data_IF_350154638134
#
_entry.id   IF_350154638134
#
_cell.length_a   1.000
_cell.length_b   1.000
_cell.length_c   1.000
_cell.angle_alpha   90.00
_cell.angle_beta   90.00
_cell.angle_gamma   90.00
#
_symmetry.space_group_name_H-M   'P 1'
#
loop_
_entity.id
_entity.type
_entity.pdbx_description
1 polymer ?
#
# COMPACT_ATOMS: atom_id res chain seq x y z
N UNK A 1 -58.12 -12.89 1.18
CA UNK A 1 -57.38 -13.39 2.28
C UNK A 1 -56.67 -12.59 3.39
N UNK A 2 -57.49 -12.19 3.91
CA UNK A 2 -56.43 -11.07 5.04
C UNK A 2 -55.47 -11.98 6.18
N UNK A 3 -54.14 -11.59 5.47
CA UNK A 3 -52.91 -12.07 5.81
C UNK A 3 -52.92 -11.38 8.01
N UNK A 4 -53.26 -12.70 8.64
CA UNK A 4 -52.85 -12.27 10.18
C UNK A 4 -51.66 -11.78 10.46
N UNK A 5 -51.60 -10.91 11.14
CA UNK A 5 -50.72 -9.66 11.59
C UNK A 5 -49.40 -10.77 11.94
N UNK A 6 -49.45 -12.08 12.81
CA UNK A 6 -48.59 -12.82 13.42
C UNK A 6 -47.50 -13.56 11.57
N UNK A 7 -48.55 -13.67 10.60
CA UNK A 7 -47.75 -14.57 9.70
C UNK A 7 -46.99 -12.92 8.75
N UNK A 8 -47.73 -11.84 8.67
CA UNK A 8 -46.33 -10.68 8.20
C UNK A 8 -45.70 -10.67 9.01
N UNK A 9 -45.75 -10.71 10.51
CA UNK A 9 -44.13 -10.42 11.18
C UNK A 9 -43.61 -11.91 11.10
N UNK A 10 -44.08 -12.56 10.88
CA UNK A 10 -42.96 -13.67 10.78
C UNK A 10 -42.30 -13.84 9.43
N UNK A 11 -42.81 -13.56 8.38
CA UNK A 11 -42.41 -13.12 7.15
C UNK A 11 -41.22 -11.97 7.09
N UNK A 12 -41.70 -11.01 7.48
CA UNK A 12 -40.65 -9.91 7.94
C UNK A 12 -39.19 -10.41 9.02
N UNK A 13 -39.86 -10.49 9.76
CA UNK A 13 -38.39 -11.38 10.60
C UNK A 13 -38.02 -12.40 9.91
N UNK A 14 -38.04 -13.25 9.14
CA UNK A 14 -37.65 -14.34 8.53
C UNK A 14 -36.80 -13.58 7.65
N UNK A 15 -37.13 -12.45 6.45
CA UNK A 15 -36.64 -12.11 5.52
C UNK A 15 -35.15 -11.18 6.10
N UNK A 16 -35.90 -10.55 7.67
CA UNK A 16 -34.41 -9.84 7.98
C UNK A 16 -33.50 -10.38 8.66
N UNK A 17 -34.00 -11.77 9.31
CA UNK A 17 -33.42 -12.41 9.90
C UNK A 17 -31.83 -13.13 8.63
N UNK A 18 -32.59 -13.32 7.45
CA UNK A 18 -31.84 -14.10 6.18
C UNK A 18 -31.23 -13.40 6.06
N UNK A 19 -31.47 -11.79 5.29
CA UNK A 19 -30.31 -11.08 5.23
C UNK A 19 -29.50 -10.21 6.24
N UNK A 20 -29.41 -10.60 7.51
CA UNK A 20 -28.58 -10.70 8.42
C UNK A 20 -27.40 -11.70 8.66
N UNK A 21 -28.35 -13.10 8.06
CA UNK A 21 -27.27 -14.06 8.32
C UNK A 21 -26.42 -14.02 6.69
N UNK A 22 -26.81 -13.54 5.94
CA UNK A 22 -26.30 -13.43 4.66
C UNK A 22 -25.28 -12.68 4.83
N UNK A 23 -25.46 -11.24 5.32
CA UNK A 23 -24.43 -9.81 4.95
C UNK A 23 -23.59 -9.80 5.92
N UNK A 24 -24.00 -10.47 7.17
CA UNK A 24 -23.14 -10.43 8.54
C UNK A 24 -22.65 -11.83 8.91
N UNK A 25 -23.07 -12.82 9.34
CA UNK A 25 -23.26 -14.16 10.27
C UNK A 25 -22.07 -14.86 8.44
N UNK A 26 -22.56 -14.88 7.51
CA UNK A 26 -21.33 -15.90 6.66
C UNK A 26 -20.01 -15.03 6.01
N UNK A 27 -19.91 -13.90 6.68
CA UNK A 27 -18.76 -13.19 6.18
C UNK A 27 -18.05 -13.36 7.10
N UNK A 28 -18.34 -13.19 8.39
CA UNK A 28 -17.70 -13.50 9.66
C UNK A 28 -17.37 -14.91 9.93
N UNK A 29 -18.11 -15.54 9.31
CA UNK A 29 -17.37 -17.08 9.29
C UNK A 29 -16.19 -17.24 8.40
N UNK A 30 -16.74 -16.51 7.32
CA UNK A 30 -15.51 -16.76 6.13
C UNK A 30 -13.88 -15.83 6.34
N UNK A 31 -13.87 -14.90 7.05
CA UNK A 31 -13.32 -13.95 7.35
C UNK A 31 -12.69 -13.56 8.61
N UNK A 32 -13.61 -13.52 9.68
CA UNK A 32 -13.64 -13.28 10.79
C UNK A 32 -12.39 -14.37 11.65
N UNK A 33 -12.32 -15.49 11.15
CA UNK A 33 -11.14 -16.33 11.51
C UNK A 33 -9.84 -16.55 10.48
N UNK A 34 -9.74 -15.25 9.54
CA UNK A 34 -8.44 -15.27 8.76
C UNK A 34 -7.32 -15.01 9.32
N UNK A 35 -6.39 -16.06 9.28
CA UNK A 35 -4.75 -15.65 9.70
C UNK A 35 -3.93 -15.08 8.73
N UNK A 36 -2.65 -14.68 9.28
CA UNK A 36 -1.54 -14.10 8.58
C UNK A 36 -1.54 -14.74 7.31
N UNK A 37 -1.57 -14.36 6.70
CA UNK A 37 -0.84 -14.65 4.84
C UNK A 37 0.70 -14.84 4.59
N UNK A 38 1.04 -15.68 4.12
CA UNK A 38 2.83 -15.63 3.83
C UNK A 38 2.85 -14.31 2.43
N UNK A 39 3.52 -13.99 2.36
CA UNK A 39 4.54 -12.87 1.14
C UNK A 39 5.14 -13.64 0.43
N UNK A 40 4.84 -13.08 -1.13
CA UNK A 40 5.46 -14.01 -1.97
C UNK A 40 6.23 -13.07 -2.70
N UNK A 41 7.93 -13.82 -2.77
CA UNK A 41 8.22 -14.70 -2.92
C UNK A 41 8.74 -14.65 -1.43
N UNK A 42 9.10 -14.47 -0.85
CA UNK A 42 9.67 -14.11 0.98
C UNK A 42 9.07 -14.83 1.80
N UNK A 43 7.84 -15.60 1.68
CA UNK A 43 7.44 -16.42 2.98
C UNK A 43 6.84 -15.15 4.06
N UNK A 44 7.52 -14.58 4.62
CA UNK A 44 7.25 -13.51 5.87
C UNK A 44 5.63 -14.02 5.76
N UNK A 45 5.56 -13.81 7.44
CA UNK A 45 4.07 -13.61 7.63
C UNK A 45 3.57 -12.25 7.85
N UNK A 46 2.25 -11.61 7.21
CA UNK A 46 1.71 -10.52 6.78
C UNK A 46 0.35 -10.70 7.08
N UNK A 47 -0.53 -9.56 7.67
CA UNK A 47 0.33 -8.53 7.84
C UNK A 47 0.99 -8.63 9.64
N UNK A 48 1.47 -7.53 9.71
CA UNK A 48 1.86 -7.72 11.44
C UNK A 48 1.33 -6.70 12.40
N UNK A 49 0.78 -7.01 13.52
CA UNK A 49 0.29 -6.63 13.83
C UNK A 49 0.69 -5.53 14.79
N UNK A 50 0.61 -4.13 14.55
CA UNK A 50 1.00 -3.15 14.98
C UNK A 50 1.34 -2.61 16.97
N UNK A 51 2.06 -2.26 17.15
CA UNK A 51 2.64 -2.69 18.46
C UNK A 51 3.18 -0.89 18.94
N UNK A 52 2.57 -0.76 20.45
CA UNK A 52 3.65 0.40 20.87
C UNK A 52 2.72 1.58 20.63
N UNK A 53 3.39 2.54 20.50
CA UNK A 53 2.86 4.28 19.80
C UNK A 53 2.10 3.95 18.43
N UNK A 54 2.31 3.06 17.53
CA UNK A 54 1.36 3.02 16.10
C UNK A 54 -0.06 2.58 16.52
N UNK A 55 0.00 1.77 17.33
CA UNK A 55 -1.58 1.05 18.45
C UNK A 55 -2.18 1.77 18.63
N UNK A 56 -1.33 2.72 19.79
CA UNK A 56 -2.57 3.86 20.26
C UNK A 56 -2.74 5.06 19.60
N UNK A 57 -1.87 5.60 17.93
CA UNK A 57 -1.72 6.54 17.23
C UNK A 57 -3.09 5.79 16.42
N UNK A 58 -3.64 4.98 16.26
CA UNK A 58 -5.07 4.61 15.67
C UNK A 58 -6.10 4.50 16.34
N UNK A 59 -6.13 5.25 17.70
CA UNK A 59 -6.89 5.78 18.70
C UNK A 59 -6.76 7.09 17.87
N UNK A 60 -5.82 7.70 18.33
CA UNK A 60 -6.05 9.13 17.57
C UNK A 60 -6.22 9.34 16.50
N UNK A 61 -5.87 8.59 15.63
CA UNK A 61 -6.66 8.42 14.33
C UNK A 61 -8.12 8.76 14.13
N UNK A 62 -8.73 7.68 14.97
CA UNK A 62 -9.67 7.63 15.13
C UNK A 62 -10.75 9.21 15.63
N UNK A 63 -10.49 9.74 16.68
CA UNK A 63 -10.56 10.27 17.47
C UNK A 63 -10.99 12.03 16.89
N UNK A 64 -9.69 11.86 16.17
CA UNK A 64 -9.77 12.98 15.37
C UNK A 64 -10.15 13.07 13.70
N UNK A 65 -11.38 11.97 13.64
CA UNK A 65 -12.17 12.01 12.41
C UNK A 65 -10.89 11.75 10.96
N UNK A 66 -9.84 11.67 10.83
CA UNK A 66 -9.28 11.56 9.58
C UNK A 66 -9.50 10.69 8.78
N UNK A 67 -10.40 9.92 9.25
CA UNK A 67 -11.01 8.80 7.79
C UNK A 67 -12.43 9.66 6.77
N UNK A 68 -12.67 10.55 7.74
CA UNK A 68 -13.39 11.49 7.10
C UNK A 68 -13.44 12.60 5.53
N UNK A 69 -11.93 12.43 5.67
CA UNK A 69 -11.32 12.62 4.69
C UNK A 69 -10.38 12.69 3.56
N UNK A 70 -10.06 10.74 4.36
CA UNK A 70 -8.27 9.50 3.68
C UNK A 70 -9.22 8.43 3.80
N UNK A 71 -9.25 7.86 2.86
CA UNK A 71 -9.46 6.56 2.88
C UNK A 71 -7.86 5.43 2.80
N UNK A 72 -8.45 4.64 3.23
CA UNK A 72 -7.09 3.37 3.59
C UNK A 72 -7.49 2.57 2.85
N UNK A 73 -8.13 2.26 1.57
CA UNK A 73 -8.19 0.89 0.82
C UNK A 73 -8.08 1.57 -1.03
N UNK A 74 -6.40 0.71 -1.33
CA UNK A 74 -6.46 1.44 -2.55
C UNK A 74 -7.10 0.81 -3.12
N UNK A 75 -7.33 1.02 -4.38
CA UNK A 75 -7.96 0.53 -5.38
C UNK A 75 -7.31 0.18 -6.66
N UNK A 76 -7.25 -0.82 -7.69
CA UNK A 76 -6.73 -1.41 -8.54
C UNK A 76 -7.95 -1.87 -9.61
N UNK A 77 -7.70 -1.45 -10.85
CA UNK A 77 -8.64 -2.03 -12.24
C UNK A 77 -7.98 -3.03 -12.65
N UNK A 78 -6.72 -3.29 -12.73
CA UNK A 78 -6.16 -4.52 -13.18
C UNK A 78 -4.65 -4.66 -13.38
N UNK A 79 -4.00 -5.70 -14.17
CA UNK A 79 -2.37 -5.77 -13.97
C UNK A 79 -2.37 -5.97 -15.31
N UNK A 80 -1.17 -5.36 -15.70
CA UNK A 80 0.04 -5.59 -16.76
C UNK A 80 0.75 -6.49 -16.23
N UNK A 81 1.00 -7.85 -17.32
CA UNK A 81 2.18 -8.50 -16.70
C UNK A 81 2.92 -8.52 -18.26
N UNK A 82 4.45 -8.27 -17.75
CA UNK A 82 5.82 -8.04 -18.39
C UNK A 82 6.53 -9.09 -17.89
N UNK A 83 6.93 -10.38 -19.30
CA UNK A 83 7.94 -11.16 -19.26
C UNK A 83 9.04 -10.65 -19.14
N UNK A 84 10.07 -11.18 -18.33
CA UNK A 84 11.59 -10.53 -18.72
C UNK A 84 12.32 -11.91 -18.80
N UNK A 85 13.07 -11.91 -19.73
CA UNK A 85 14.26 -12.84 -20.25
C UNK A 85 15.43 -12.76 -19.38
N UNK A 86 16.01 -13.43 -18.73
CA UNK A 86 17.41 -13.28 -18.17
C UNK A 86 18.30 -14.25 -18.52
N UNK A 87 17.84 -15.19 -19.10
CA UNK A 87 19.19 -16.18 -19.50
C UNK A 87 18.36 -16.93 -20.51
N UNK A 88 19.18 -16.73 -21.65
CA UNK A 88 18.64 -16.91 -23.29
C UNK A 88 18.92 -18.61 -23.31
N UNK A 89 19.64 -19.36 -22.30
CA UNK A 89 19.81 -20.78 -22.27
C UNK A 89 20.96 -20.74 -23.41
N UNK A 90 21.41 -22.61 -23.74
CA UNK A 90 22.24 -22.74 -24.89
C UNK A 90 21.97 -22.98 -25.89
N UNK A 91 20.70 -22.69 -26.13
CA UNK A 91 20.26 -23.14 -27.61
C UNK A 91 19.68 -21.31 -27.70
N UNK A 92 20.54 -20.53 -28.15
CA UNK A 92 19.28 -19.41 -28.51
C UNK A 92 18.55 -18.98 -29.69
N UNK A 93 18.92 -19.86 -30.19
CA UNK A 93 17.93 -20.15 -31.84
C UNK A 93 16.48 -20.69 -31.65
N UNK A 94 16.77 -21.60 -30.66
CA UNK A 94 15.31 -22.37 -30.32
C UNK A 94 14.40 -21.53 -29.04
N UNK A 95 15.24 -20.39 -28.49
CA UNK A 95 14.65 -19.54 -27.46
C UNK A 95 13.87 -18.78 -28.35
N UNK A 96 15.34 -18.05 -29.35
CA UNK A 96 13.95 -17.09 -30.26
C UNK A 96 12.37 -18.06 -30.73
N UNK A 97 12.77 -18.54 -31.34
CA UNK A 97 11.69 -19.58 -31.91
C UNK A 97 10.74 -19.76 -31.09
N UNK A 98 10.61 -20.20 -30.37
CA UNK A 98 10.09 -20.45 -28.98
C UNK A 98 8.99 -19.17 -28.45
N UNK A 99 9.89 -17.46 -28.66
CA UNK A 99 9.69 -16.29 -28.30
C UNK A 99 8.29 -15.89 -29.44
N UNK A 100 9.05 -16.00 -30.76
CA UNK A 100 8.17 -15.80 -32.06
C UNK A 100 7.05 -16.59 -31.91
N UNK A 101 6.83 -18.13 -31.79
CA UNK A 101 5.45 -18.12 -31.20
C UNK A 101 4.50 -17.76 -30.53
N UNK A 102 5.15 -17.09 -29.66
CA UNK A 102 4.26 -16.43 -28.73
C UNK A 102 3.65 -14.78 -29.28
N UNK A 103 4.81 -14.29 -29.18
CA UNK A 103 4.90 -12.95 -29.63
C UNK A 103 5.45 -12.73 -31.00
N UNK A 104 4.97 -12.60 -31.73
CA UNK A 104 5.94 -12.50 -33.92
C UNK A 104 6.63 -11.45 -33.65
N UNK A 105 6.00 -10.02 -32.94
CA UNK A 105 6.41 -8.62 -33.04
C UNK A 105 8.06 -8.57 -32.21
N UNK A 106 8.12 -9.82 -31.63
CA UNK A 106 9.36 -9.48 -30.95
C UNK A 106 10.52 -10.74 -31.36
N UNK A 107 10.24 -11.43 -32.36
CA UNK A 107 11.33 -12.15 -32.92
C UNK A 107 12.44 -11.65 -33.86
N UNK A 108 13.37 -10.67 -32.87
CA UNK A 108 14.44 -10.26 -33.36
C UNK A 108 15.39 -10.84 -32.55
N UNK A 109 16.61 -10.46 -33.54
CA UNK A 109 18.11 -11.25 -32.24
C UNK A 109 18.09 -10.89 -31.66
N UNK A 110 17.94 -9.09 -31.82
CA UNK A 110 18.17 -8.32 -30.67
C UNK A 110 17.54 -8.74 -29.39
N UNK A 111 16.68 -9.37 -29.39
CA UNK A 111 15.83 -9.89 -28.17
C UNK A 111 16.54 -10.88 -27.29
N UNK A 112 17.32 -11.52 -27.71
CA UNK A 112 18.52 -12.78 -27.22
C UNK A 112 19.84 -11.81 -26.72
N UNK A 113 20.27 -10.29 -27.19
CA UNK A 113 21.38 -9.85 -26.73
C UNK A 113 21.07 -8.76 -25.60
N UNK A 114 22.17 -8.27 -24.60
CA UNK A 114 21.86 -7.11 -23.12
C UNK A 114 20.97 -8.03 -22.42
N UNK A 115 20.91 -9.06 -22.00
CA UNK A 115 19.56 -9.62 -20.98
C UNK A 115 20.24 -9.03 -19.78
N UNK A 116 19.22 -8.56 -18.16
CA UNK A 116 17.32 -8.98 -18.91
C UNK A 116 16.74 -7.60 -19.60
N UNK A 117 15.77 -8.29 -20.11
CA UNK A 117 15.21 -7.93 -21.43
C UNK A 117 13.70 -8.00 -21.62
N UNK A 118 12.86 -6.93 -21.35
CA UNK A 118 11.29 -7.15 -21.66
C UNK A 118 11.21 -8.19 -23.05
N UNK A 119 10.54 -9.07 -23.35
CA UNK A 119 10.52 -10.21 -23.49
C UNK A 119 8.88 -10.24 -25.10
N UNK A 120 7.92 -10.10 -23.61
CA UNK A 120 6.42 -9.74 -24.08
C UNK A 120 5.69 -8.84 -22.94
N UNK A 121 4.65 -7.99 -23.33
CA UNK A 121 4.01 -7.20 -22.44
C UNK A 121 2.44 -8.14 -22.56
N UNK A 122 1.38 -8.55 -21.16
CA UNK A 122 0.89 -9.37 -21.67
C UNK A 122 -0.64 -8.61 -20.89
N UNK A 123 -1.72 -9.07 -20.78
CA UNK A 123 -2.82 -8.66 -20.37
C UNK A 123 -2.97 -9.13 -19.06
N UNK A 124 -2.65 -10.22 -18.55
CA UNK A 124 -2.94 -10.92 -17.29
C UNK A 124 -1.96 -12.14 -17.22
N UNK A 125 -1.86 -12.87 -16.02
CA UNK A 125 -1.07 -14.20 -15.55
C UNK A 125 -1.43 -14.87 -16.14
N UNK A 126 -2.23 -15.38 -16.95
CA UNK A 126 -2.30 -16.59 -17.10
C UNK A 126 -2.04 -16.77 -18.68
N UNK A 127 -2.34 -15.36 -19.48
CA UNK A 127 -1.80 -15.14 -20.88
C UNK A 127 0.15 -15.45 -20.71
N UNK A 128 0.43 -15.12 -19.57
CA UNK A 128 2.04 -15.09 -19.47
C UNK A 128 2.60 -16.75 -19.57
N UNK A 129 1.07 -17.59 -19.14
CA UNK A 129 1.75 -19.37 -18.67
C UNK A 129 2.37 -19.69 -19.81
N UNK A 130 1.87 -19.29 -21.33
CA UNK A 130 2.21 -20.19 -22.09
C UNK A 130 3.48 -19.45 -22.64
N UNK A 131 4.03 -18.12 -22.96
CA UNK A 131 4.77 -18.14 -22.83
C UNK A 131 6.53 -17.87 -22.08
N UNK A 132 6.03 -18.31 -20.49
CA UNK A 132 6.81 -19.16 -19.40
C UNK A 132 7.60 -20.28 -19.85
N UNK A 133 6.03 -21.12 -20.00
CA UNK A 133 6.11 -22.90 -20.42
C UNK A 133 7.30 -22.81 -21.62
N UNK A 134 7.23 -22.20 -22.67
CA UNK A 134 7.60 -22.15 -24.21
C UNK A 134 9.35 -21.29 -24.00
N UNK A 135 9.48 -20.86 -23.24
CA UNK A 135 11.14 -20.22 -23.19
C UNK A 135 11.39 -21.27 -21.84
N UNK A 136 10.49 -21.58 -21.16
CA UNK A 136 11.84 -22.76 -19.93
C UNK A 136 12.12 -23.98 -20.83
N UNK A 137 11.07 -24.03 -21.59
CA UNK A 137 10.66 -25.68 -22.36
C UNK A 137 12.47 -25.81 -22.50
N UNK A 138 13.08 -24.66 -23.70
CA UNK A 138 14.39 -25.25 -24.33
C UNK A 138 15.47 -24.07 -23.22
N UNK A 139 15.16 -24.00 -22.13
CA UNK A 139 16.33 -23.88 -21.15
C UNK A 139 16.56 -22.41 -21.00
N UNK A 140 15.73 -21.57 -21.58
CA UNK A 140 15.42 -20.15 -21.28
C UNK A 140 14.99 -19.50 -19.81
N UNK A 141 15.44 -18.82 -19.05
CA UNK A 141 14.93 -17.74 -17.77
C UNK A 141 14.32 -17.30 -17.96
N UNK A 142 13.07 -17.02 -17.33
CA UNK A 142 12.39 -15.79 -17.49
C UNK A 142 11.90 -15.92 -16.20
N UNK A 143 11.23 -14.13 -15.93
CA UNK A 143 10.61 -13.41 -14.85
C UNK A 143 9.42 -12.93 -15.49
N UNK A 144 8.40 -13.60 -14.19
CA UNK A 144 6.85 -12.58 -14.55
C UNK A 144 6.74 -11.67 -13.82
N UNK A 145 6.99 -10.38 -14.38
CA UNK A 145 6.69 -8.45 -13.48
C UNK A 145 4.95 -8.52 -13.39
N UNK A 146 4.30 -9.12 -12.32
CA UNK A 146 3.04 -8.07 -12.72
C UNK A 146 3.15 -6.53 -12.17
N UNK A 147 2.71 -6.12 -12.62
CA UNK A 147 2.88 -4.74 -12.59
C UNK A 147 0.90 -4.11 -12.50
N UNK A 148 0.61 -3.63 -11.34
CA UNK A 148 -1.02 -3.25 -10.90
C UNK A 148 -1.44 -2.23 -11.69
N UNK A 149 -2.24 -1.65 -12.02
CA UNK A 149 -2.84 -0.90 -12.66
C UNK A 149 -3.94 -0.15 -12.41
N UNK A 150 -4.35 1.15 -12.43
CA UNK A 150 -5.26 2.02 -11.97
C UNK A 150 -5.36 3.45 -11.73
N UNK A 151 -6.14 4.08 -11.16
CA UNK A 151 -6.01 5.23 -10.97
C UNK A 151 -5.12 5.88 -9.49
N UNK A 152 -5.61 4.66 -8.73
CA UNK A 152 -4.56 4.85 -7.52
C UNK A 152 -3.22 4.46 -7.45
N UNK A 153 -3.26 3.42 -8.02
CA UNK A 153 -1.84 2.83 -8.43
C UNK A 153 -0.90 4.00 -9.01
N UNK A 154 -1.84 4.92 -10.41
CA UNK A 154 -0.77 5.98 -11.48
C UNK A 154 -0.73 6.74 -10.53
N UNK A 155 -1.48 7.02 -9.25
CA UNK A 155 -1.41 8.39 -8.52
C UNK A 155 -0.43 8.13 -7.51
N UNK A 156 0.54 6.54 -7.64
CA UNK A 156 1.20 6.08 -6.54
C UNK A 156 1.07 6.17 -4.90
N UNK A 157 -0.64 5.87 -5.02
CA UNK A 157 -0.80 5.89 -3.96
C UNK A 157 -0.88 4.38 -3.14
N UNK A 158 -0.24 3.44 -3.81
CA UNK A 158 0.36 2.20 -3.30
C UNK A 158 0.54 1.39 -4.42
N UNK A 159 1.33 0.36 -4.00
CA UNK A 159 1.77 -0.67 -5.49
C UNK A 159 0.90 -1.75 -5.73
N UNK A 160 -0.49 -2.32 -4.92
CA UNK A 160 -1.40 -2.79 -5.18
C UNK A 160 -2.42 -2.56 -4.56
N UNK A 161 -3.81 -3.32 -5.31
CA UNK A 161 -5.00 -2.99 -4.11
C UNK A 161 -4.61 -3.76 -2.46
N UNK A 162 -5.65 -2.87 -2.06
CA UNK A 162 -5.77 -3.39 -0.73
C UNK A 162 -6.65 -4.71 -0.49
N UNK A 163 -6.40 -5.24 -0.05
CA UNK A 163 -7.50 -6.91 0.52
C UNK A 163 -7.71 -6.99 1.77
N UNK A 164 -8.26 -8.04 1.91
CA UNK A 164 -9.33 -8.21 3.23
C UNK A 164 -8.04 -8.61 4.46
N UNK A 165 -7.22 -9.51 4.21
CA UNK A 165 -5.66 -9.92 4.53
C UNK A 165 -4.86 -8.36 5.30
N UNK A 166 -5.29 -7.07 5.01
CA UNK A 166 -4.59 -5.76 5.70
C UNK A 166 -5.11 -5.47 6.68
N UNK A 167 -5.80 -5.60 6.88
CA UNK A 167 -6.93 -5.24 8.25
C UNK A 167 -6.98 -6.52 9.01
N UNK A 168 -6.36 -7.64 8.92
CA UNK A 168 -6.87 -8.75 10.00
C UNK A 168 -6.81 -8.44 11.55
N UNK A 169 -6.19 -7.50 11.75
CA UNK A 169 -5.18 -6.78 13.04
C UNK A 169 -5.92 -5.71 13.55
N UNK A 170 -6.92 -5.26 12.54
CA UNK A 170 -7.84 -4.10 12.98
C UNK A 170 -9.18 -4.23 13.30
N UNK A 171 -9.11 -4.35 14.68
CA UNK A 171 -10.42 -4.21 15.36
C UNK A 171 -12.17 -2.76 14.88
N UNK A 172 -11.46 -2.15 14.22
CA UNK A 172 -12.17 -1.60 13.52
C UNK A 172 -11.37 -1.02 12.33
N UNK A 173 -12.25 -1.75 10.83
CA UNK A 173 -11.33 -1.38 9.72
C UNK A 173 -11.85 0.22 9.53
N UNK A 174 -10.59 0.82 9.19
CA UNK A 174 -11.28 2.64 8.65
C UNK A 174 -10.68 2.78 6.68
N UNK A 175 -11.63 1.84 6.07
CA UNK A 175 -12.19 1.28 4.75
C UNK A 175 -11.79 3.77 4.51
N UNK A 176 -12.52 4.38 5.11
CA UNK A 176 -13.08 5.83 4.32
C UNK A 176 -14.27 5.40 3.74
N UNK A 177 -14.93 6.58 3.44
CA UNK A 177 -15.63 6.55 2.05
C UNK A 177 -15.34 8.09 1.68
N UNK A 178 -14.58 8.75 1.62
CA UNK A 178 -14.45 10.11 0.86
C UNK A 178 -13.04 10.20 0.42
N UNK A 179 -12.60 10.91 -0.41
CA UNK A 179 -11.06 11.80 -0.64
C UNK A 179 -11.23 12.36 -1.15
N UNK A 180 -11.59 13.79 -0.34
CA UNK A 180 -10.51 14.89 -0.17
C UNK A 180 -9.10 15.19 0.16
N UNK A 181 -8.29 14.21 1.17
CA UNK A 181 -7.10 14.57 0.59
C UNK A 181 -6.96 12.53 0.29
N UNK A 182 -5.40 12.26 -0.14
CA UNK A 182 -4.97 10.98 -0.83
C UNK A 182 -5.52 10.39 0.46
N UNK A 183 -5.23 8.66 -0.44
CA UNK A 183 -5.15 7.30 0.51
C UNK A 183 -4.22 7.15 1.68
N UNK A 184 -4.37 6.42 2.76
CA UNK A 184 -3.52 6.57 3.13
C UNK A 184 -3.05 5.13 3.81
N UNK A 185 -3.36 3.96 3.17
CA UNK A 185 -3.03 2.80 3.53
C UNK A 185 -1.77 2.64 3.31
N UNK A 186 -0.57 3.21 2.47
CA UNK A 186 0.68 3.17 1.89
C UNK A 186 1.48 4.08 2.22
N UNK A 187 0.79 5.11 3.13
CA UNK A 187 1.95 6.75 3.41
C UNK A 187 2.95 6.16 4.67
N UNK A 188 3.54 5.33 5.17
CA UNK A 188 3.94 4.50 6.05
C UNK A 188 5.58 4.62 5.08
N UNK A 189 5.10 3.64 3.84
CA UNK A 189 6.49 3.32 2.67
C UNK A 189 5.82 4.50 1.80
N UNK A 190 5.44 5.38 1.47
CA UNK A 190 5.14 6.51 0.64
C UNK A 190 6.19 7.47 1.26
N UNK A 191 5.63 8.01 2.30
CA UNK A 191 6.41 9.30 3.14
C UNK A 191 6.71 8.75 4.27
N UNK A 192 8.08 7.78 4.45
CA UNK A 192 8.33 7.28 5.38
C UNK A 192 9.62 8.52 6.30
N UNK A 193 9.37 9.77 5.74
CA UNK A 193 10.16 10.66 6.69
C UNK A 193 8.88 11.04 8.01
N UNK A 194 9.06 11.12 9.44
CA UNK A 194 8.04 11.70 10.66
C UNK A 194 8.19 12.80 11.19
N UNK A 195 9.48 13.55 10.20
CA UNK A 195 9.32 15.42 10.14
C UNK A 195 8.50 15.97 9.31
N UNK A 196 8.54 15.18 7.88
CA UNK A 196 7.35 15.45 7.09
C UNK A 196 5.93 15.19 7.47
N UNK A 197 5.63 14.30 8.41
CA UNK A 197 4.28 14.30 8.83
C UNK A 197 3.78 14.99 9.63
N UNK A 198 4.74 15.40 10.58
CA UNK A 198 4.98 16.24 11.59
C UNK A 198 4.54 17.79 11.19
N UNK A 199 5.13 17.88 10.47
CA UNK A 199 5.31 19.42 9.44
C UNK A 199 3.86 19.78 8.97
N UNK A 200 3.48 18.67 8.41
CA UNK A 200 2.46 18.48 7.74
C UNK A 200 1.44 18.57 8.83
N UNK A 201 0.97 17.41 9.67
CA UNK A 201 0.25 18.12 11.08
C UNK A 201 -0.06 19.04 11.13
N UNK A 202 1.17 20.06 11.82
CA UNK A 202 1.47 21.17 11.99
C UNK A 202 1.20 22.25 11.66
N UNK A 203 1.35 22.31 9.82
CA UNK A 203 0.98 23.20 8.80
C UNK A 203 0.74 22.86 7.81
N UNK A 204 -0.07 22.35 7.01
CA UNK A 204 -0.23 20.99 6.08
C UNK A 204 0.42 22.02 4.53
N UNK A 205 -0.23 23.65 5.03
CA UNK A 205 0.27 24.25 3.75
C UNK A 205 1.67 24.40 3.22
N UNK A 206 2.45 24.46 4.65
CA UNK A 206 3.84 24.66 4.56
C UNK A 206 4.44 23.76 4.27
N UNK A 207 4.23 22.51 3.74
CA UNK A 207 4.61 21.22 2.92
C UNK A 207 4.04 21.12 1.53
N UNK A 208 2.69 21.21 1.55
CA UNK A 208 1.87 21.05 0.41
C UNK A 208 1.26 22.53 0.61
N UNK A 209 1.41 23.29 -0.72
CA UNK A 209 1.19 24.46 -1.08
C UNK A 209 -0.50 24.31 -1.32
N UNK A 210 -0.94 23.70 -1.85
CA UNK A 210 -2.03 23.58 -2.45
C UNK A 210 -3.23 22.88 -1.21
N UNK A 211 -3.00 22.11 -0.09
CA UNK A 211 -3.00 21.10 1.19
C UNK A 211 -4.85 22.26 1.70
N UNK A 212 -5.66 21.12 1.57
CA UNK A 212 -7.05 21.46 1.92
C UNK A 212 -7.37 20.75 3.51
N UNK A 213 -6.07 20.39 3.37
CA UNK A 213 -6.21 19.54 4.91
C UNK A 213 -6.16 21.09 6.52
N UNK A 214 -7.15 20.86 7.10
CA UNK A 214 -6.90 21.50 8.73
C UNK A 214 -5.43 21.47 9.55
N UNK A 215 -5.28 22.22 9.89
CA UNK A 215 -4.02 22.33 10.68
C UNK A 215 -4.19 21.76 11.98
N UNK A 216 -3.30 20.94 12.63
CA UNK A 216 -3.51 20.52 13.76
C UNK A 216 -2.73 20.67 14.93
N UNK A 217 -2.47 21.67 15.49
CA UNK A 217 -1.86 22.95 15.63
C UNK A 217 -2.06 22.38 17.12
N UNK A 218 -3.34 22.00 17.55
CA UNK A 218 -3.43 21.57 19.39
C UNK A 218 -2.98 19.91 19.59
N UNK A 219 -2.16 19.51 18.56
CA UNK A 219 -1.04 17.99 18.92
C UNK A 219 0.07 18.52 19.27
N UNK A 220 0.67 19.43 19.24
CA UNK A 220 1.91 20.55 19.40
C UNK A 220 2.14 21.53 20.28
N UNK A 221 2.99 21.66 21.11
CA UNK A 221 3.06 22.66 22.54
C UNK A 221 4.21 23.64 21.90
N UNK A 222 3.86 25.28 21.89
CA UNK A 222 4.84 25.69 21.81
C UNK A 222 4.95 26.60 23.29
N UNK A 223 6.56 26.39 22.99
CA UNK A 223 7.28 26.71 24.41
C UNK A 223 8.54 27.48 24.19
N UNK A 224 8.82 28.27 25.20
CA UNK A 224 10.24 28.72 25.00
C UNK A 224 11.36 27.80 25.28
N UNK A 225 12.46 28.25 24.03
CA UNK A 225 13.82 27.19 23.92
C UNK A 225 14.54 27.31 25.48
N UNK A 226 14.91 25.69 26.00
CA UNK A 226 15.92 25.70 27.53
C UNK A 226 16.95 26.29 27.07
N UNK A 227 17.98 25.53 27.38
CA UNK A 227 19.06 26.11 27.29
C UNK A 227 19.69 25.24 26.17
N UNK A 228 18.86 24.07 25.29
CA UNK A 228 19.01 23.90 24.53
C UNK A 228 17.59 23.50 23.80
N UNK A 229 17.50 23.52 22.43
CA UNK A 229 16.45 23.50 21.51
C UNK A 229 16.19 21.87 21.60
N UNK A 230 15.04 21.49 22.03
CA UNK A 230 14.41 20.29 21.88
C UNK A 230 15.06 19.40 20.45
N UNK A 231 15.68 18.18 20.89
CA UNK A 231 15.73 17.27 19.43
C UNK A 231 14.59 17.42 18.63
N UNK A 232 13.56 17.06 18.71
CA UNK A 232 11.87 16.27 18.42
C UNK A 232 11.14 18.18 18.27
N UNK A 233 12.17 19.44 18.38
CA UNK A 233 11.42 20.47 17.81
C UNK A 233 11.58 20.47 16.43
N UNK A 234 10.16 20.87 15.80
CA UNK A 234 9.36 20.59 14.36
C UNK A 234 10.45 21.57 14.05
N UNK A 235 10.82 21.92 12.39
CA UNK A 235 12.05 22.30 11.72
C UNK A 235 10.95 23.30 10.86
N UNK A 236 10.04 24.25 11.16
CA UNK A 236 9.00 25.06 10.00
C UNK A 236 9.59 26.49 10.13
N UNK A 237 9.58 27.08 8.27
CA UNK A 237 9.78 28.28 8.16
C UNK A 237 8.81 29.31 7.36
N UNK A 238 9.13 30.48 6.98
CA UNK A 238 8.08 31.13 6.84
C UNK A 238 7.35 31.84 7.61
N UNK A 239 6.00 31.71 7.41
CA UNK A 239 4.85 32.31 8.05
C UNK A 239 4.27 31.00 9.27
N UNK A 240 4.93 29.91 9.08
CA UNK A 240 4.79 28.76 10.20
C UNK A 240 5.92 28.73 11.45
N UNK A 241 6.90 29.20 11.14
CA UNK A 241 7.48 29.09 12.04
C UNK A 241 7.47 29.82 13.34
N UNK A 242 8.30 29.54 14.40
CA UNK A 242 7.46 29.86 15.88
C UNK A 242 8.51 31.29 16.09
N UNK A 243 8.44 32.72 16.68
CA UNK A 243 8.44 33.72 17.18
C UNK A 243 10.03 33.51 17.55
N UNK A 244 10.75 34.33 17.65
CA UNK A 244 12.30 34.00 18.09
C UNK A 244 12.40 33.43 19.42
N UNK A 245 13.17 32.69 20.07
CA UNK A 245 13.40 31.97 21.17
C UNK A 245 12.18 31.50 22.01
N UNK A 246 11.29 31.09 21.31
CA UNK A 246 9.96 29.88 21.19
C UNK A 246 10.34 28.42 19.94
N UNK A 247 10.05 27.35 20.46
CA UNK A 247 9.94 25.85 19.46
C UNK A 247 8.77 25.41 19.64
N UNK A 248 8.42 24.40 18.93
CA UNK A 248 7.40 23.82 18.71
C UNK A 248 7.67 22.26 18.08
N UNK A 249 6.63 22.00 19.73
CA UNK A 249 7.37 19.93 20.16
C UNK A 249 6.40 19.23 19.91
N UNK A 250 6.31 18.34 19.94
CA UNK A 250 5.33 17.40 19.34
C UNK A 250 4.50 16.66 21.03
N UNK A 251 3.00 16.60 21.07
CA UNK A 251 2.64 15.94 21.78
C UNK A 251 2.72 14.77 22.03
N UNK A 252 2.65 13.31 23.13
CA UNK A 252 2.32 12.40 22.63
C UNK A 252 1.22 11.66 21.82
N UNK A 253 0.06 12.50 21.74
CA UNK A 253 -0.74 12.15 20.74
C UNK A 253 0.23 12.17 19.39
N UNK A 254 0.53 13.54 19.14
CA UNK A 254 1.15 13.96 17.59
C UNK A 254 2.21 12.91 16.95
N UNK A 255 2.87 12.04 18.16
CA UNK A 255 3.77 10.97 18.13
C UNK A 255 3.28 9.66 17.94
N UNK A 256 2.64 9.78 18.76
CA UNK A 256 1.18 8.56 18.61
C UNK A 256 0.63 8.30 16.79
N UNK A 257 -0.22 9.37 16.13
CA UNK A 257 -0.86 10.01 14.90
C UNK A 257 0.35 9.35 14.05
N UNK A 258 1.84 10.07 14.23
CA UNK A 258 3.13 9.94 13.35
C UNK A 258 3.51 8.44 13.30
N UNK A 259 3.29 7.85 14.22
CA UNK A 259 3.62 6.45 14.22
C UNK A 259 2.93 5.35 13.44
N UNK A 260 1.56 5.97 14.03
CA UNK A 260 0.65 5.03 12.67
C UNK A 260 0.02 5.57 11.67
N UNK A 261 0.64 6.79 11.26
CA UNK A 261 0.72 6.54 9.82
C UNK A 261 2.25 5.44 8.99
N UNK A 262 3.29 5.96 9.63
CA UNK A 262 4.19 5.30 9.53
C UNK A 262 4.04 3.57 9.29
N UNK A 263 3.31 2.85 9.93
CA UNK A 263 2.73 1.96 10.22
C UNK A 263 2.03 1.41 9.01
N UNK A 264 1.30 2.13 8.50
CA UNK A 264 0.39 1.91 7.39
C UNK A 264 1.32 1.53 6.31
N UNK A 265 1.40 -0.04 5.67
CA UNK A 265 2.39 -0.30 4.44
C UNK A 265 1.31 -1.94 4.09
N UNK A 266 0.45 -1.22 3.29
CA UNK A 266 -0.37 -2.02 3.01
C UNK A 266 0.46 -2.70 1.15
N UNK A 267 1.61 -2.94 1.16
CA UNK A 267 2.49 -2.98 -0.03
C UNK A 267 3.18 -4.15 -0.41
N UNK A 268 2.96 -5.47 0.95
CA UNK A 268 3.86 -6.86 0.50
C UNK A 268 2.89 -7.31 -0.64
N UNK A 269 3.84 -7.77 -1.34
CA UNK A 269 2.62 -8.78 -2.19
C UNK A 269 2.54 -10.36 -1.68
N UNK A 270 1.06 -10.15 -1.87
CA UNK A 270 0.47 -11.33 -1.49
C UNK A 270 0.01 -12.23 -2.71
N UNK A 271 -0.44 -13.47 -2.51
CA UNK A 271 -0.94 -14.18 -3.74
C UNK A 271 -2.56 -13.76 -4.06
N UNK A 272 -3.24 -13.08 -3.22
CA UNK A 272 -4.50 -12.50 -4.00
C UNK A 272 -4.46 -11.34 -4.47
N UNK A 273 -3.27 -10.60 -4.21
CA UNK A 273 -2.94 -9.24 -4.88
C UNK A 273 -1.61 -9.68 -5.05
N UNK A 274 -1.67 -9.98 -6.21
CA UNK A 274 0.07 -9.97 -6.72
C UNK A 274 1.14 -8.93 -7.09
N UNK A 275 1.88 -8.58 -6.74
CA UNK A 275 3.03 -7.69 -7.44
C UNK A 275 4.59 -7.72 -7.75
N UNK A 276 4.87 -7.34 -8.33
CA UNK A 276 6.35 -8.06 -8.45
C UNK A 276 7.44 -6.46 -7.84
N UNK A 277 7.94 -6.62 -6.74
CA UNK A 277 8.21 -5.65 -5.76
C UNK A 277 9.35 -5.53 -7.01
N UNK A 278 9.83 -3.90 -6.97
CA UNK A 278 10.82 -3.05 -7.76
C UNK A 278 12.24 -3.86 -7.29
N UNK A 279 12.91 -3.82 -8.48
CA UNK A 279 14.76 -4.64 -8.12
C UNK A 279 15.40 -3.43 -6.45
N UNK A 280 15.66 -4.54 -5.61
CA UNK A 280 16.24 -3.88 -4.64
C UNK A 280 17.74 -2.70 -5.20
N UNK A 281 17.22 -1.38 -4.86
CA UNK A 281 18.45 -0.96 -4.68
C UNK A 281 19.61 -0.91 -4.74
N UNK A 282 20.50 -1.11 -5.59
CA UNK A 282 21.95 -1.66 -5.54
C UNK A 282 22.35 -0.89 -4.00
N UNK A 283 23.18 -2.08 -3.24
CA UNK A 283 23.88 -1.35 -1.90
C UNK A 283 24.71 0.05 -2.95
N UNK A 284 24.27 1.21 -2.13
CA UNK A 284 25.09 2.11 -2.06
C UNK A 284 26.32 2.55 -1.87
N UNK A 285 27.25 2.13 -2.77
CA UNK A 285 28.51 2.48 -2.42
C UNK A 285 28.95 3.75 -2.63
N UNK A 286 28.42 4.10 -1.29
CA UNK A 286 28.73 5.62 -0.82
C UNK A 286 29.79 4.98 0.62
N UNK A 287 30.97 4.02 0.40
CA UNK A 287 31.79 4.31 1.29
C UNK A 287 32.41 5.63 1.31
N UNK A 288 31.84 6.45 2.80
CA UNK A 288 32.78 7.63 3.05
C UNK A 288 34.20 7.26 3.12
N UNK A 289 34.48 8.34 1.81
CA UNK A 289 36.08 8.08 1.99
C UNK A 289 36.69 9.35 3.25
N UNK A 290 36.81 8.33 4.23
CA UNK A 290 37.46 9.08 5.36
C UNK A 290 38.68 9.96 4.50
N UNK A 291 38.95 11.55 5.39
CA UNK A 291 40.02 12.07 5.08
C UNK A 291 39.48 13.31 6.23
#
# INVERSE_FOLDING_TARGET
MVKSSSTIFLAAFIALSASWAAFVLVPQIQLGRADQAKTVPAEDKYPVARAGLAAQGAEVYRSLGCVYCHSQQVGQQGVKVEVVLFDAGTNTSTTLAAIAKVNPEINKPETITGLPKEIARVADIAASDALVKAVTAVGGKVEVNVIPTGSDISRGWGKRRTVAQDYIYDSVVQPGTRRAGPDLANVGSRLADPNWQLNHLYAPKSVLKDSVMPSYRFLFEKRKIGKVASAEALKLTGDSAPAAGFEIVPTDKARQLVAYLLSLRSDAPLFESPVTPPPAPAPSTNTVAAK
#
